data_IF_519344875094
#
_entry.id   IF_519344875094
#
_cell.length_a   1.000
_cell.length_b   1.000
_cell.length_c   1.000
_cell.angle_alpha   90.00
_cell.angle_beta   90.00
_cell.angle_gamma   90.00
#
_symmetry.space_group_name_H-M   'P 1'
#
loop_
_entity.id
_entity.type
_entity.pdbx_description
1 polymer ?
#
# COMPACT_ATOMS: atom_id res chain seq x y z
N UNK A 1 -19.80 7.29 1.10
CA UNK A 1 -18.03 6.93 0.77
C UNK A 1 -18.05 8.08 -0.68
N UNK A 2 -16.99 8.85 0.04
CA UNK A 2 -16.18 9.92 -1.08
C UNK A 2 -15.35 9.14 -2.19
N UNK A 3 -15.28 8.76 -3.51
CA UNK A 3 -14.63 8.15 -4.37
C UNK A 3 -13.64 9.29 -4.42
N UNK A 4 -12.22 9.30 -4.21
CA UNK A 4 -10.89 10.13 -4.02
C UNK A 4 -9.88 9.37 -4.94
N UNK A 5 -10.14 9.57 -6.65
CA UNK A 5 -9.72 9.41 -7.46
C UNK A 5 -10.49 8.35 -8.44
N UNK A 6 -10.02 7.53 -9.73
CA UNK A 6 -10.32 6.88 -10.38
C UNK A 6 -8.87 6.11 -10.84
N UNK A 7 -9.23 4.69 -11.06
CA UNK A 7 -7.69 4.16 -11.65
C UNK A 7 -7.69 3.64 -13.27
N UNK A 8 -6.95 3.96 -13.63
CA UNK A 8 -7.01 4.10 -14.89
C UNK A 8 -6.62 2.86 -15.32
N UNK A 9 -7.58 1.77 -15.78
CA UNK A 9 -6.99 0.69 -16.43
C UNK A 9 -6.55 0.57 -17.71
N UNK A 10 -5.26 0.31 -18.07
CA UNK A 10 -4.20 0.09 -19.10
C UNK A 10 -4.75 -1.30 -19.91
N UNK A 11 -5.26 -1.11 -21.11
CA UNK A 11 -5.33 -2.47 -22.23
C UNK A 11 -4.26 -3.60 -21.76
N UNK A 12 -4.22 -4.61 -21.59
CA UNK A 12 -3.41 -5.60 -21.98
C UNK A 12 -2.80 -5.84 -23.31
N UNK A 13 -1.48 -5.30 -23.27
CA UNK A 13 -0.78 -5.13 -24.87
C UNK A 13 0.15 -6.33 -24.86
N UNK A 14 0.30 -7.33 -26.81
CA UNK A 14 1.46 -7.94 -26.38
C UNK A 14 2.24 -7.09 -26.57
N UNK A 15 2.68 -5.63 -26.88
CA UNK A 15 4.45 -5.27 -26.68
C UNK A 15 4.40 -4.91 -25.76
N UNK A 16 5.49 -4.47 -25.19
CA UNK A 16 6.19 -3.91 -23.88
C UNK A 16 6.14 -2.17 -23.87
N UNK A 17 5.66 -1.35 -23.18
CA UNK A 17 5.84 0.49 -23.88
C UNK A 17 6.65 0.67 -22.69
N UNK A 18 7.65 1.70 -23.26
CA UNK A 18 9.01 2.47 -22.49
C UNK A 18 8.67 3.20 -21.96
N UNK A 19 7.44 4.30 -22.09
CA UNK A 19 6.66 5.30 -21.78
C UNK A 19 5.87 4.85 -20.60
N UNK A 20 5.02 3.39 -20.46
CA UNK A 20 4.49 2.94 -18.86
C UNK A 20 5.16 2.61 -18.17
N UNK A 21 6.53 1.92 -18.36
CA UNK A 21 7.28 1.41 -18.03
C UNK A 21 8.28 2.48 -17.10
N UNK A 22 8.10 4.45 -17.89
CA UNK A 22 8.41 5.12 -16.99
C UNK A 22 7.14 5.59 -16.15
N UNK A 23 6.48 5.67 -16.61
CA UNK A 23 5.33 6.49 -15.66
C UNK A 23 4.71 5.03 -14.47
N UNK A 24 4.96 4.16 -14.72
CA UNK A 24 5.41 3.30 -13.41
C UNK A 24 6.28 3.33 -12.40
N UNK A 25 7.37 3.43 -12.82
CA UNK A 25 8.57 3.51 -12.10
C UNK A 25 8.47 4.99 -11.09
N UNK A 26 8.36 6.24 -11.95
CA UNK A 26 7.94 7.57 -11.43
C UNK A 26 6.80 7.10 -9.96
N UNK A 27 5.38 6.58 -10.49
CA UNK A 27 4.77 6.17 -9.41
C UNK A 27 4.89 5.53 -8.55
N UNK A 28 5.77 4.50 -8.54
CA UNK A 28 6.62 3.88 -7.60
C UNK A 28 7.56 4.81 -6.47
N UNK A 29 7.92 5.50 -6.92
CA UNK A 29 9.10 6.58 -6.43
C UNK A 29 8.21 7.33 -5.34
N UNK A 30 7.14 8.04 -6.05
CA UNK A 30 6.20 8.70 -5.44
C UNK A 30 5.35 8.04 -3.82
N UNK A 31 5.10 6.80 -4.51
CA UNK A 31 5.19 6.29 -3.49
C UNK A 31 5.69 5.64 -2.39
N UNK A 32 6.96 5.49 -2.40
CA UNK A 32 8.34 5.32 -1.46
C UNK A 32 8.19 6.67 -0.84
N UNK A 33 7.92 7.33 -1.44
CA UNK A 33 8.28 8.95 -0.62
C UNK A 33 7.11 9.29 0.67
N UNK A 34 6.03 8.42 0.46
CA UNK A 34 5.05 9.07 1.17
C UNK A 34 5.75 8.94 3.01
N UNK A 35 4.70 9.67 3.55
CA UNK A 35 5.27 9.03 5.09
C UNK A 35 5.40 7.63 5.70
N UNK A 36 5.00 6.40 5.05
CA UNK A 36 5.00 5.42 5.21
C UNK A 36 5.32 4.46 4.31
N UNK A 37 5.88 5.20 3.13
CA UNK A 37 6.27 4.49 1.87
C UNK A 37 7.34 3.55 1.77
N UNK A 38 8.33 3.57 3.00
CA UNK A 38 9.21 2.78 3.51
C UNK A 38 8.94 1.34 4.19
N UNK A 39 7.63 1.43 4.72
CA UNK A 39 6.82 0.49 5.74
C UNK A 39 5.91 -0.33 5.44
N UNK A 40 6.30 -1.85 5.18
CA UNK A 40 5.21 -2.48 5.71
C UNK A 40 4.35 -2.54 6.54
N UNK A 41 3.29 -2.73 6.27
CA UNK A 41 1.91 -2.37 7.10
C UNK A 41 1.86 -3.63 7.76
N UNK A 42 1.54 -4.85 6.96
CA UNK A 42 1.42 -6.28 7.33
C UNK A 42 2.22 -6.98 7.15
N UNK A 43 3.38 -7.40 8.45
CA UNK A 43 4.48 -8.29 8.23
C UNK A 43 4.15 -9.81 7.75
N UNK A 44 5.51 -10.05 6.51
CA UNK A 44 5.09 -11.33 6.00
C UNK A 44 5.21 -12.75 6.96
N UNK A 45 4.29 -13.11 7.37
CA UNK A 45 4.27 -13.77 8.12
C UNK A 45 3.03 -15.15 7.73
N UNK A 46 2.79 -16.06 8.57
CA UNK A 46 1.57 -17.14 8.45
C UNK A 46 0.28 -16.59 9.11
N UNK A 47 -0.89 -16.17 8.59
CA UNK A 47 -1.57 -15.96 9.80
C UNK A 47 -2.87 -16.47 9.36
N UNK A 48 -3.14 -17.32 10.85
CA UNK A 48 -4.94 -17.77 10.61
C UNK A 48 -5.92 -18.02 11.53
N UNK A 49 -6.51 -16.98 10.78
CA UNK A 49 -7.80 -15.87 11.93
C UNK A 49 -9.01 -17.58 12.07
N UNK A 50 -9.79 -17.45 13.03
CA UNK A 50 -11.04 -18.29 13.04
C UNK A 50 -12.42 -17.87 12.93
N UNK A 51 -12.25 -16.35 12.16
CA UNK A 51 -13.05 -15.10 11.83
C UNK A 51 -12.70 -13.80 10.90
N UNK A 52 -13.53 -13.64 10.18
CA UNK A 52 -13.42 -12.18 9.30
C UNK A 52 -13.07 -10.65 10.02
N UNK A 53 -13.72 -11.01 11.64
CA UNK A 53 -13.83 -9.98 12.20
C UNK A 53 -12.23 -9.97 13.16
N UNK A 54 -11.71 -11.39 13.61
CA UNK A 54 -10.10 -11.28 13.70
C UNK A 54 -9.54 -10.94 13.07
N UNK A 55 -9.41 -11.40 11.78
CA UNK A 55 -8.46 -10.87 10.44
C UNK A 55 -8.47 -9.39 10.30
N UNK A 56 -9.59 -8.57 10.67
CA UNK A 56 -9.55 -7.50 10.30
C UNK A 56 -9.45 -6.58 11.55
N UNK A 57 -9.52 -7.16 13.18
CA UNK A 57 -9.25 -6.33 13.92
C UNK A 57 -7.55 -6.66 13.97
N UNK A 58 -6.90 -7.83 13.43
CA UNK A 58 -5.53 -7.38 13.15
C UNK A 58 -5.05 -6.90 12.20
N UNK A 59 -5.62 -6.82 11.25
CA UNK A 59 -5.41 -5.57 9.96
C UNK A 59 -5.21 -3.96 10.65
N UNK A 60 -6.44 -3.79 11.34
CA UNK A 60 -6.55 -2.57 12.22
C UNK A 60 -5.10 -1.91 13.11
N UNK A 61 -5.07 -3.64 13.87
CA UNK A 61 -3.85 -3.08 14.73
C UNK A 61 -2.39 -2.91 14.28
N UNK A 62 -2.54 -2.95 13.29
CA UNK A 62 -1.09 -3.42 12.12
C UNK A 62 -0.70 -1.98 11.70
N UNK A 63 -2.01 -1.39 11.26
CA UNK A 63 -2.19 -0.05 10.70
C UNK A 63 -1.77 0.47 11.55
N UNK A 64 -2.69 0.39 13.14
CA UNK A 64 -1.92 1.59 14.36
C UNK A 64 -0.87 1.74 14.32
N UNK A 65 0.18 0.34 14.66
CA UNK A 65 1.14 0.48 15.37
C UNK A 65 2.31 1.37 14.13
N UNK A 66 1.98 0.86 12.81
CA UNK A 66 3.01 1.43 11.51
C UNK A 66 2.35 3.27 11.68
N UNK A 67 1.33 3.43 11.74
CA UNK A 67 0.66 4.88 11.66
C UNK A 67 1.75 5.75 13.12
N UNK A 68 1.48 5.32 14.12
CA UNK A 68 1.97 5.49 15.64
C UNK A 68 3.52 5.71 15.29
N UNK A 69 4.25 4.87 14.94
CA UNK A 69 5.66 4.91 14.44
C UNK A 69 5.59 6.04 13.90
N UNK A 70 5.16 6.18 12.80
CA UNK A 70 5.28 6.73 11.67
C UNK A 70 4.84 8.61 12.36
N UNK A 71 4.07 8.56 13.08
CA UNK A 71 3.95 10.31 14.29
C UNK A 71 5.37 10.55 14.60
N UNK A 72 5.67 9.46 15.83
CA UNK A 72 7.19 9.34 16.90
C UNK A 72 8.10 9.98 15.53
N UNK A 73 8.54 9.39 14.65
CA UNK A 73 9.84 9.22 13.90
C UNK A 73 9.85 10.90 13.20
N UNK A 74 8.71 11.54 13.44
CA UNK A 74 8.65 13.06 12.57
C UNK A 74 8.61 13.95 13.37
N UNK A 75 8.51 13.93 14.87
CA UNK A 75 8.02 14.42 16.46
C UNK A 75 9.74 15.00 16.65
#
# INVERSE_FOLDING_TARGET
>A
MRTIGNRIERPITFSASGALLAEGARFNDDLHRLPTGDRTLIRKGLYRFKSFDEANRHDLDCIVAVMARAAVDRA
#
